data_IF_339380976830
#
_entry.id   IF_339380976830
#
_cell.length_a   1.000
_cell.length_b   1.000
_cell.length_c   1.000
_cell.angle_alpha   90.00
_cell.angle_beta   90.00
_cell.angle_gamma   90.00
#
_symmetry.space_group_name_H-M   'P 1'
#
loop_
_entity.id
_entity.type
_entity.pdbx_description
1 polymer ?
#
# COMPACT_ATOMS: atom_id res chain seq x y z
N UNK A 1 -11.32 -0.73 -23.16
CA UNK A 1 -10.28 0.03 -23.64
C UNK A 1 -10.23 1.55 -24.02
N UNK A 2 -11.16 1.97 -24.84
CA UNK A 2 -11.82 2.73 -25.28
C UNK A 2 -11.74 3.99 -24.03
N UNK A 3 -12.51 3.72 -22.84
CA UNK A 3 -12.85 4.64 -21.74
C UNK A 3 -11.93 4.77 -20.85
N UNK A 4 -10.34 3.84 -21.46
CA UNK A 4 -8.99 4.01 -20.36
C UNK A 4 -8.84 5.53 -21.21
N UNK A 5 -8.51 5.00 -22.19
CA UNK A 5 -8.10 6.13 -23.56
C UNK A 5 -8.35 7.70 -23.21
N UNK A 6 -10.18 7.60 -22.69
CA UNK A 6 -10.77 8.88 -22.86
C UNK A 6 -10.60 9.34 -21.77
N UNK A 7 -10.27 8.72 -20.30
CA UNK A 7 -10.00 9.24 -19.03
C UNK A 7 -9.05 9.64 -18.93
N UNK A 8 -8.09 9.13 -19.96
CA UNK A 8 -6.43 9.60 -19.79
C UNK A 8 -6.84 11.00 -20.17
N UNK A 9 -6.98 11.15 -21.43
CA UNK A 9 -7.12 12.35 -22.35
C UNK A 9 -7.89 13.23 -21.33
N UNK A 10 -9.05 13.22 -20.95
CA UNK A 10 -9.43 13.83 -19.81
C UNK A 10 -8.84 14.48 -18.98
N UNK A 11 -8.08 13.92 -17.86
CA UNK A 11 -7.16 14.15 -17.02
C UNK A 11 -5.77 14.37 -17.17
N UNK A 12 -4.94 14.39 -18.71
CA UNK A 12 -3.84 14.65 -19.08
C UNK A 12 -2.96 15.33 -18.27
N UNK A 13 -4.14 16.71 -17.86
CA UNK A 13 -3.47 17.76 -16.69
C UNK A 13 -3.22 17.36 -16.14
N UNK A 14 -2.87 16.55 -15.37
CA UNK A 14 -2.33 16.02 -14.25
C UNK A 14 -0.82 16.19 -14.36
N UNK A 15 -0.74 15.16 -15.46
CA UNK A 15 0.66 15.42 -15.57
C UNK A 15 1.96 16.60 -16.39
N UNK A 16 0.78 17.69 -16.13
CA UNK A 16 1.51 18.96 -16.55
C UNK A 16 1.73 19.89 -15.52
N UNK A 17 3.39 20.07 -15.20
CA UNK A 17 4.00 20.59 -14.29
C UNK A 17 4.62 21.64 -14.71
N UNK A 18 4.34 22.80 -14.01
CA UNK A 18 5.09 24.00 -14.45
C UNK A 18 5.85 24.55 -13.37
N UNK A 19 7.25 23.79 -12.53
CA UNK A 19 7.88 24.31 -11.18
C UNK A 19 7.78 25.54 -11.11
N UNK A 20 7.56 26.00 -10.18
CA UNK A 20 7.78 27.37 -9.66
C UNK A 20 9.26 27.45 -9.04
N UNK A 21 9.45 28.91 -8.85
CA UNK A 21 10.44 29.74 -8.35
C UNK A 21 10.92 29.08 -7.04
N UNK A 22 9.93 28.90 -5.99
CA UNK A 22 10.15 28.31 -4.84
C UNK A 22 9.95 26.96 -4.92
N UNK A 23 9.78 25.73 -5.69
CA UNK A 23 9.82 24.67 -5.75
C UNK A 23 11.36 24.38 -5.94
N UNK A 24 11.80 24.82 -6.83
CA UNK A 24 12.98 24.47 -7.28
C UNK A 24 14.21 24.90 -6.51
N UNK A 25 14.09 25.86 -5.96
CA UNK A 25 15.19 26.72 -4.34
C UNK A 25 14.96 25.51 -3.53
N UNK A 26 13.26 24.63 -3.40
CA UNK A 26 13.50 23.74 -2.32
C UNK A 26 13.97 22.69 -3.06
N UNK A 27 13.34 21.82 -4.19
CA UNK A 27 14.39 20.58 -4.48
C UNK A 27 15.98 20.47 -4.79
N UNK A 28 16.20 21.85 -5.09
CA UNK A 28 17.85 21.82 -4.59
C UNK A 28 18.30 21.33 -3.19
N UNK A 29 17.65 22.34 -2.51
CA UNK A 29 17.77 22.15 -1.08
C UNK A 29 17.44 20.81 -0.13
N UNK A 30 16.66 20.05 -0.43
CA UNK A 30 16.32 19.02 -0.15
C UNK A 30 16.59 17.61 -1.17
N UNK A 31 17.15 18.03 -2.20
CA UNK A 31 17.53 16.25 -3.35
C UNK A 31 15.81 15.83 -3.78
N UNK A 32 15.51 16.64 -4.08
CA UNK A 32 14.17 16.02 -5.11
C UNK A 32 14.37 16.74 -6.20
N UNK A 33 12.89 16.10 -7.55
CA UNK A 33 12.96 16.25 -8.52
C UNK A 33 12.26 17.89 -8.26
N UNK A 34 11.99 18.43 -9.14
CA UNK A 34 11.19 19.95 -8.67
C UNK A 34 9.37 20.05 -8.77
N UNK A 35 9.53 19.04 -9.95
CA UNK A 35 8.11 18.47 -10.27
C UNK A 35 6.86 18.15 -9.04
N UNK A 36 8.08 16.99 -7.75
CA UNK A 36 7.88 16.53 -6.65
C UNK A 36 7.18 17.59 -5.79
N UNK A 37 8.34 18.63 -5.39
CA UNK A 37 8.39 19.62 -5.16
C UNK A 37 7.44 20.61 -5.00
N UNK A 38 6.61 20.86 -6.24
CA UNK A 38 5.60 21.26 -6.98
C UNK A 38 4.22 21.45 -6.44
N UNK A 39 4.19 19.57 -6.57
CA UNK A 39 3.00 18.46 -5.98
C UNK A 39 2.51 19.23 -4.66
N UNK A 40 4.61 18.87 -3.73
CA UNK A 40 3.80 18.93 -2.32
C UNK A 40 3.51 20.37 -1.61
N UNK A 41 3.92 21.53 -2.70
CA UNK A 41 3.82 22.65 -2.16
C UNK A 41 2.11 23.38 -2.12
N UNK A 42 0.91 22.27 -3.28
CA UNK A 42 -0.13 22.44 -3.48
C UNK A 42 -0.68 21.29 -2.26
N UNK A 43 0.03 20.58 -2.40
CA UNK A 43 -1.27 19.51 -1.21
C UNK A 43 -0.74 19.75 0.51
N UNK A 44 0.40 20.62 0.12
CA UNK A 44 0.86 20.82 1.94
C UNK A 44 0.85 21.94 2.49
N UNK A 45 1.01 22.76 1.33
CA UNK A 45 0.96 24.15 1.74
C UNK A 45 1.73 24.65 3.25
N UNK A 46 1.36 25.34 3.71
CA UNK A 46 2.17 25.73 5.07
C UNK A 46 3.03 24.74 5.93
N UNK A 47 2.81 23.43 5.36
CA UNK A 47 2.75 21.97 6.09
C UNK A 47 4.25 21.10 5.49
N UNK A 48 4.59 21.84 3.88
CA UNK A 48 5.32 21.36 3.23
C UNK A 48 6.72 21.01 3.40
N UNK A 49 7.17 22.09 4.78
CA UNK A 49 8.29 22.38 5.12
C UNK A 49 8.63 21.38 6.14
N UNK A 50 7.66 20.88 6.96
CA UNK A 50 7.51 19.77 7.87
C UNK A 50 7.52 17.97 7.16
N UNK A 51 6.73 17.96 6.03
CA UNK A 51 6.72 17.17 5.30
C UNK A 51 8.28 16.45 4.75
N UNK A 52 9.19 17.74 4.18
CA UNK A 52 10.21 17.29 3.36
C UNK A 52 11.54 16.95 4.66
N UNK A 53 11.35 17.59 5.78
CA UNK A 53 12.45 17.07 6.68
C UNK A 53 11.72 16.19 7.54
N UNK A 54 10.63 15.84 7.35
CA UNK A 54 10.32 14.57 7.90
C UNK A 54 10.55 13.22 7.00
N UNK A 55 10.81 13.44 5.88
CA UNK A 55 11.67 12.55 4.59
C UNK A 55 12.87 12.58 4.86
N UNK A 56 13.69 12.87 5.60
CA UNK A 56 15.01 12.88 5.91
C UNK A 56 15.15 12.25 7.07
N UNK A 57 14.17 11.64 8.20
CA UNK A 57 14.47 10.65 9.17
C UNK A 57 13.98 9.62 8.74
N UNK A 58 14.92 8.47 9.68
CA UNK A 58 14.16 7.24 9.18
C UNK A 58 13.48 7.16 10.12
N UNK A 59 12.21 5.89 9.58
CA UNK A 59 10.75 5.34 10.18
C UNK A 59 11.36 4.75 11.78
N UNK A 60 10.88 4.56 12.57
CA UNK A 60 10.94 3.39 13.48
C UNK A 60 10.37 2.01 12.58
N UNK A 61 11.58 1.18 13.20
CA UNK A 61 10.84 -0.73 12.76
C UNK A 61 9.79 -1.00 13.70
N UNK A 62 9.13 -1.29 12.46
CA UNK A 62 7.67 -2.01 12.90
C UNK A 62 7.51 -3.52 12.55
N UNK A 63 6.95 -4.17 13.38
CA UNK A 63 6.62 -5.90 13.00
C UNK A 63 5.07 -6.16 13.27
N UNK A 64 4.99 -7.25 12.83
CA UNK A 64 3.36 -8.06 12.27
C UNK A 64 4.01 -9.27 13.19
N UNK A 65 2.97 -9.24 14.66
CA UNK A 65 2.76 -10.84 14.79
C UNK A 65 1.70 -11.82 14.19
N UNK A 66 2.79 -12.68 14.03
CA UNK A 66 1.95 -13.89 13.46
C UNK A 66 0.78 -14.70 14.36
N UNK A 67 -0.36 -14.57 14.10
CA UNK A 67 -1.26 -15.67 15.41
C UNK A 67 -1.68 -17.10 14.59
N UNK A 68 -1.22 -17.39 13.38
CA UNK A 68 -0.78 -18.47 13.14
C UNK A 68 0.06 -19.48 13.55
N UNK A 69 1.11 -18.87 14.30
CA UNK A 69 2.02 -19.93 15.06
C UNK A 69 2.64 -19.68 16.18
N UNK A 70 2.06 -18.09 16.79
CA UNK A 70 2.11 -17.73 18.36
C UNK A 70 1.15 -16.90 18.59
N UNK A 71 0.90 -16.84 20.12
CA UNK A 71 0.50 -15.52 20.19
C UNK A 71 1.27 -14.15 20.90
N UNK A 72 0.75 -13.31 20.41
CA UNK A 72 1.34 -12.08 20.07
C UNK A 72 2.14 -11.55 21.86
N UNK A 73 1.34 -11.57 23.12
CA UNK A 73 2.14 -12.18 24.33
C UNK A 73 2.98 -13.02 24.75
N UNK A 74 3.39 -13.82 23.92
CA UNK A 74 4.11 -14.97 24.03
C UNK A 74 5.45 -14.48 23.12
N UNK A 75 5.20 -13.83 22.08
CA UNK A 75 6.09 -13.40 21.03
C UNK A 75 6.99 -12.29 21.92
N UNK A 76 5.96 -11.15 22.09
CA UNK A 76 6.72 -9.97 23.22
C UNK A 76 8.00 -10.13 24.14
N UNK A 77 7.44 -11.57 25.07
CA UNK A 77 7.87 -12.39 25.98
C UNK A 77 9.45 -12.77 25.58
N UNK A 78 8.83 -13.32 24.90
CA UNK A 78 10.30 -13.72 24.13
C UNK A 78 11.38 -12.99 23.41
N UNK A 79 10.87 -11.96 23.06
CA UNK A 79 11.71 -10.81 22.06
C UNK A 79 12.48 -10.14 23.14
N UNK A 80 11.57 -9.54 24.31
CA UNK A 80 12.17 -8.92 25.55
C UNK A 80 13.35 -9.24 26.03
N UNK A 81 13.33 -11.06 26.61
CA UNK A 81 14.61 -11.62 26.62
C UNK A 81 15.83 -11.39 25.61
N UNK A 82 15.39 -11.01 24.53
CA UNK A 82 16.44 -10.80 23.29
C UNK A 82 16.84 -9.59 23.47
N UNK A 83 16.88 -8.63 24.43
CA UNK A 83 16.94 -6.78 24.39
C UNK A 83 16.22 -6.34 23.21
N UNK A 84 15.00 -6.85 22.78
CA UNK A 84 13.64 -6.26 22.05
C UNK A 84 12.84 -5.23 22.67
N UNK A 85 12.58 -4.48 22.84
CA UNK A 85 11.75 -3.75 23.64
C UNK A 85 10.35 -3.29 22.46
N UNK A 86 9.02 -3.85 22.60
CA UNK A 86 8.60 -3.81 21.68
C UNK A 86 7.26 -2.52 22.10
N UNK A 87 6.45 -1.57 21.31
CA UNK A 87 5.22 -1.37 21.99
C UNK A 87 4.25 -1.64 21.25
N UNK A 88 2.74 -2.23 21.27
CA UNK A 88 1.91 -2.24 20.55
C UNK A 88 1.25 -0.96 19.72
N UNK A 89 0.36 -1.26 19.06
CA UNK A 89 -0.23 -0.19 18.41
C UNK A 89 -1.25 -0.65 18.34
N UNK A 90 -2.01 0.76 19.15
CA UNK A 90 -3.61 0.35 19.64
C UNK A 90 -4.60 0.38 18.34
N UNK A 91 -4.52 0.94 17.70
CA UNK A 91 -5.30 0.76 16.01
C UNK A 91 -4.87 -0.44 15.24
N UNK A 92 -4.16 -1.01 15.66
CA UNK A 92 -3.68 -2.36 14.68
C UNK A 92 -3.29 -3.88 16.07
N UNK A 93 -3.83 -4.52 15.65
CA UNK A 93 -4.45 -5.56 16.75
C UNK A 93 -3.15 -6.61 16.61
N UNK A 94 -2.55 -7.04 15.30
CA UNK A 94 -1.19 -7.91 15.32
C UNK A 94 0.25 -6.82 14.87
N UNK A 95 0.08 -5.00 15.67
CA UNK A 95 1.00 -4.57 14.95
C UNK A 95 2.06 -4.08 16.47
N UNK A 96 3.47 -3.65 15.72
CA UNK A 96 4.11 -3.35 17.11
C UNK A 96 5.20 -2.72 17.10
N UNK A 97 5.76 -1.35 17.03
CA UNK A 97 6.83 -0.32 17.26
C UNK A 97 8.12 -1.31 17.86
N UNK A 98 8.88 -1.47 17.36
CA UNK A 98 10.53 -1.72 17.30
C UNK A 98 10.56 -0.43 18.69
N UNK A 99 10.95 0.00 20.05
CA UNK A 99 11.28 0.99 20.44
C UNK A 99 12.85 0.85 20.75
N UNK A 100 13.26 -0.38 20.86
CA UNK A 100 14.96 -0.47 21.22
C UNK A 100 15.26 -2.06 20.81
N UNK A 101 16.61 -2.41 20.20
CA UNK A 101 16.62 -3.66 19.60
C UNK A 101 18.29 -3.86 19.89
N UNK A 102 18.58 -5.32 20.03
CA UNK A 102 20.35 -5.34 20.76
C UNK A 102 21.18 -4.86 19.28
N UNK A 103 22.33 -5.02 19.34
CA UNK A 103 23.19 -5.19 18.14
C UNK A 103 23.33 -6.14 17.41
N UNK A 104 23.05 -6.96 18.06
CA UNK A 104 22.76 -8.81 17.02
C UNK A 104 22.14 -9.43 18.42
N UNK A 105 21.20 -10.21 18.00
CA UNK A 105 20.63 -10.46 15.90
C UNK A 105 20.31 -9.45 15.79
N UNK A 106 19.78 -9.20 14.53
CA UNK A 106 19.17 -8.19 13.67
C UNK A 106 17.88 -8.43 13.55
N UNK A 107 16.64 -7.80 14.09
CA UNK A 107 15.09 -8.08 13.11
C UNK A 107 15.24 -9.33 12.31
N UNK A 108 15.34 -9.00 11.45
CA UNK A 108 15.68 -10.21 10.57
C UNK A 108 16.70 -11.83 10.58
N UNK A 109 17.37 -11.31 11.93
CA UNK A 109 18.34 -12.90 12.03
C UNK A 109 18.08 -13.23 12.68
N UNK A 110 16.42 -13.07 14.04
CA UNK A 110 16.30 -13.82 15.14
C UNK A 110 15.79 -15.05 14.90
N UNK A 111 15.75 -16.22 15.82
CA UNK A 111 15.08 -17.21 16.02
C UNK A 111 13.50 -17.64 15.23
N UNK A 112 12.82 -16.72 16.28
CA UNK A 112 11.71 -16.13 16.35
C UNK A 112 10.91 -15.62 14.49
N UNK A 113 12.12 -14.83 14.27
CA UNK A 113 11.73 -14.44 12.76
C UNK A 113 11.79 -15.77 11.86
N UNK A 114 13.00 -16.45 11.86
CA UNK A 114 13.18 -17.70 11.16
C UNK A 114 11.64 -18.73 11.16
N UNK A 115 11.70 -18.97 12.66
CA UNK A 115 10.56 -19.85 12.73
C UNK A 115 9.27 -19.06 12.40
N UNK A 116 9.13 -17.80 11.80
CA UNK A 116 7.83 -17.16 10.94
C UNK A 116 6.76 -16.66 12.04
N UNK A 117 6.97 -16.19 13.47
CA UNK A 117 6.57 -16.00 14.38
C UNK A 117 6.05 -14.58 14.12
N UNK A 118 6.66 -13.97 13.33
CA UNK A 118 6.21 -12.68 13.55
C UNK A 118 7.04 -11.98 11.35
N UNK A 119 6.38 -10.59 10.91
CA UNK A 119 6.73 -10.33 9.90
C UNK A 119 7.35 -8.86 9.72
N UNK A 120 8.48 -8.33 9.39
CA UNK A 120 9.40 -7.32 8.84
C UNK A 120 8.15 -6.08 8.16
N UNK A 121 6.97 -5.63 8.35
CA UNK A 121 6.43 -4.39 7.23
C UNK A 121 6.35 -3.08 8.11
N UNK A 122 5.99 -2.01 7.68
CA UNK A 122 5.63 -0.81 7.99
C UNK A 122 3.89 -0.80 8.49
N UNK A 123 3.69 -0.21 9.82
CA UNK A 123 2.53 0.32 9.92
C UNK A 123 1.50 0.19 9.08
N UNK A 124 1.73 1.29 8.11
CA UNK A 124 0.47 1.42 7.15
C UNK A 124 0.55 0.48 6.69
N UNK A 125 2.02 -0.54 5.85
CA UNK A 125 1.64 -1.42 4.67
C UNK A 125 0.59 -2.20 5.54
N UNK A 126 -0.23 -2.70 6.72
CA UNK A 126 -0.72 -3.61 7.66
C UNK A 126 -2.20 -2.95 7.65
N UNK A 127 -2.23 -2.39 7.34
CA UNK A 127 -4.00 -1.57 7.14
C UNK A 127 -4.68 -2.00 6.08
N UNK A 128 -4.42 -2.57 5.01
CA UNK A 128 -5.40 -2.67 4.15
C UNK A 128 -6.07 -4.25 3.89
N UNK A 129 -5.06 -5.25 4.82
CA UNK A 129 -5.41 -6.75 5.06
C UNK A 129 -7.13 -6.42 5.75
N UNK A 130 -6.39 -5.53 7.07
CA UNK A 130 -7.76 -5.10 7.75
C UNK A 130 -8.68 -4.33 7.40
N UNK A 131 -8.62 -3.46 6.19
CA UNK A 131 -9.83 -2.81 5.86
C UNK A 131 -10.59 -4.17 4.71
N UNK A 132 -10.17 -4.87 4.21
CA UNK A 132 -10.34 -5.50 3.12
C UNK A 132 -11.55 -6.71 3.97
N UNK A 133 -11.06 -6.71 5.17
CA UNK A 133 -11.92 -8.05 6.39
C UNK A 133 -12.03 -9.44 5.96
N UNK A 134 -11.27 -10.23 5.48
CA UNK A 134 -11.63 -11.13 4.89
C UNK A 134 -12.05 -12.63 5.53
N UNK A 135 -13.17 -13.33 5.49
CA UNK A 135 -13.77 -14.26 5.98
C UNK A 135 -13.42 -15.88 5.90
N UNK A 136 -13.35 -16.72 6.50
CA UNK A 136 -13.11 -17.85 6.41
C UNK A 136 -13.57 -18.39 5.14
N UNK A 137 -14.88 -17.96 4.42
CA UNK A 137 -15.77 -18.25 3.39
C UNK A 137 -15.23 -17.45 2.30
N UNK A 138 -14.47 -16.59 2.09
CA UNK A 138 -13.86 -15.45 1.46
C UNK A 138 -13.25 -16.28 0.58
N UNK A 139 -13.03 -15.86 -1.11
CA UNK A 139 -12.47 -16.06 -2.22
C UNK A 139 -11.68 -14.99 -2.82
N UNK A 140 -9.88 -14.93 -2.27
CA UNK A 140 -9.39 -13.81 -2.33
C UNK A 140 -8.47 -13.37 -3.16
N UNK A 141 -8.46 -12.24 -4.26
CA UNK A 141 -7.36 -12.44 -4.64
C UNK A 141 -6.40 -11.22 -4.48
N UNK A 142 -5.08 -11.38 -4.16
CA UNK A 142 -3.80 -10.30 -4.20
C UNK A 142 -3.43 -10.19 -5.35
N UNK A 143 -3.55 -9.31 -5.92
CA UNK A 143 -3.22 -8.94 -7.90
C UNK A 143 -1.91 -8.70 -7.71
N UNK A 144 -0.93 -8.36 -6.76
CA UNK A 144 0.53 -7.84 -6.83
C UNK A 144 0.88 -8.40 -5.60
N UNK A 145 1.32 -9.45 -5.52
CA UNK A 145 1.59 -10.13 -4.28
C UNK A 145 2.44 -10.36 -2.94
N UNK A 146 4.45 -9.89 -3.91
CA UNK A 146 5.25 -10.14 -3.54
C UNK A 146 5.87 -8.74 -2.97
N UNK A 147 6.26 -9.03 -1.62
CA UNK A 147 7.19 -10.15 -1.14
C UNK A 147 6.29 -10.84 -0.25
N UNK A 148 4.98 -11.12 0.12
CA UNK A 148 3.88 -11.57 0.46
C UNK A 148 3.57 -10.87 2.00
N UNK A 149 4.21 -9.95 2.33
CA UNK A 149 3.65 -9.32 3.42
C UNK A 149 2.15 -9.41 3.76
N UNK A 150 1.66 -8.51 3.09
CA UNK A 150 0.08 -8.54 2.65
C UNK A 150 -0.61 -10.00 2.77
N UNK A 151 -0.70 -10.70 1.93
CA UNK A 151 -0.81 -11.80 1.36
C UNK A 151 -0.81 -12.60 2.36
N UNK A 152 0.00 -13.21 3.81
CA UNK A 152 0.13 -13.70 4.41
C UNK A 152 -0.49 -12.83 5.55
N UNK A 153 -0.40 -11.94 5.60
CA UNK A 153 -1.59 -11.30 6.85
C UNK A 153 -3.15 -11.72 6.58
N UNK A 154 -3.39 -11.61 5.04
CA UNK A 154 -4.77 -12.21 4.71
C UNK A 154 -5.39 -13.43 5.28
N UNK A 155 -4.38 -14.20 4.78
CA UNK A 155 -4.11 -15.56 5.36
C UNK A 155 -4.25 -15.97 6.57
N UNK A 156 -3.72 -15.18 7.70
CA UNK A 156 -3.74 -14.82 8.91
C UNK A 156 -5.17 -14.53 9.55
N UNK A 157 -5.78 -13.25 8.81
CA UNK A 157 -7.12 -13.09 9.30
C UNK A 157 -8.11 -13.55 8.66
N UNK A 158 -7.52 -14.43 7.48
CA UNK A 158 -8.45 -15.90 7.35
C UNK A 158 -8.48 -17.02 7.97
N UNK A 159 -7.41 -17.37 9.33
CA UNK A 159 -7.18 -18.18 10.04
C UNK A 159 -6.79 -19.90 9.48
N UNK A 160 -6.07 -19.23 7.78
CA UNK A 160 -5.45 -20.55 7.18
C UNK A 160 -6.83 -21.37 6.42
N UNK A 161 -8.07 -20.73 6.36
CA UNK A 161 -9.52 -21.30 5.54
C UNK A 161 -10.05 -20.56 4.80
N UNK A 162 -10.53 -20.94 3.70
CA UNK A 162 -11.49 -20.24 2.59
C UNK A 162 -9.58 -20.08 1.61
N UNK A 163 -10.43 -19.29 0.85
CA UNK A 163 -8.74 -19.67 -0.78
C UNK A 163 -8.46 -18.34 -1.08
N UNK A 164 -6.86 -17.94 -1.42
CA UNK A 164 -6.35 -17.05 -1.74
C UNK A 164 -5.40 -17.00 -3.22
N UNK A 165 -5.66 -16.45 -4.13
CA UNK A 165 -4.87 -16.75 -5.37
C UNK A 165 -4.09 -15.37 -4.88
N UNK A 166 -2.73 -15.47 -4.99
CA UNK A 166 -1.27 -14.69 -5.09
C UNK A 166 -1.07 -14.96 -6.54
N UNK A 167 -1.30 -13.25 -6.72
CA UNK A 167 -0.48 -13.39 -8.27
C UNK A 167 0.73 -12.44 -8.23
N UNK A 168 2.02 -12.76 -8.84
CA UNK A 168 3.37 -11.80 -9.24
C UNK A 168 4.01 -12.17 -10.44
N UNK A 169 3.86 -11.45 -11.68
CA UNK A 169 4.80 -11.15 -12.73
C UNK A 169 5.99 -11.60 -12.56
N UNK A 170 6.76 -11.06 -12.00
CA UNK A 170 8.37 -11.36 -11.43
C UNK A 170 8.79 -11.91 -11.38
N UNK A 171 9.52 -13.29 -12.18
CA UNK A 171 10.48 -14.65 -11.72
C UNK A 171 11.40 -14.60 -10.05
N UNK A 172 11.88 -13.00 -10.30
CA UNK A 172 12.74 -12.99 -9.24
C UNK A 172 11.91 -12.67 -7.68
N UNK A 173 11.11 -12.03 -7.82
CA UNK A 173 9.95 -11.52 -6.52
C UNK A 173 9.27 -12.81 -6.08
N UNK A 174 8.94 -13.89 -7.04
CA UNK A 174 7.89 -14.85 -6.41
C UNK A 174 8.77 -16.19 -5.62
N UNK A 175 10.16 -15.98 -5.71
CA UNK A 175 11.07 -16.67 -4.88
C UNK A 175 10.85 -16.20 -3.10
N UNK A 176 11.08 -14.93 -3.09
CA UNK A 176 10.77 -14.32 -1.87
C UNK A 176 9.09 -14.42 -1.41
N UNK A 177 8.03 -14.38 -2.48
CA UNK A 177 6.47 -14.40 -1.80
C UNK A 177 6.74 -16.16 -1.57
N UNK A 178 7.13 -17.32 -2.02
CA UNK A 178 6.99 -18.38 -1.91
C UNK A 178 7.55 -18.94 -0.37
N UNK A 179 8.73 -17.87 -0.05
CA UNK A 179 10.05 -18.17 0.71
C UNK A 179 8.62 -17.52 1.81
N UNK A 180 8.34 -16.44 2.16
CA UNK A 180 7.73 -16.14 2.95
C UNK A 180 6.27 -16.61 3.52
N UNK A 181 5.65 -17.11 2.54
CA UNK A 181 4.25 -17.98 2.61
C UNK A 181 4.73 -19.28 3.27
N UNK A 182 5.64 -20.16 3.24
CA UNK A 182 6.19 -21.26 3.67
C UNK A 182 6.57 -20.87 4.94
N UNK A 183 7.36 -19.77 5.33
CA UNK A 183 7.68 -19.43 6.68
C UNK A 183 6.79 -19.10 7.73
N UNK A 184 5.97 -18.34 7.27
CA UNK A 184 4.76 -18.38 7.83
C UNK A 184 3.57 -18.79 8.28
N UNK A 185 3.73 -19.84 8.02
CA UNK A 185 2.99 -21.16 7.33
C UNK A 185 1.56 -20.79 6.83
N UNK A 186 1.26 -20.18 5.95
CA UNK A 186 -0.10 -19.58 5.01
C UNK A 186 -0.08 -20.87 4.11
N UNK A 187 -1.15 -21.92 4.81
CA UNK A 187 -1.55 -22.77 3.56
C UNK A 187 -2.62 -23.02 3.12
N UNK A 188 -3.42 -21.81 2.76
CA UNK A 188 -4.94 -21.80 2.00
C UNK A 188 -4.78 -21.03 0.79
N UNK A 189 -3.53 -20.59 0.32
CA UNK A 189 -2.60 -19.78 -1.01
C UNK A 189 -2.45 -20.62 -2.01
N UNK A 190 -2.73 -20.39 -3.02
CA UNK A 190 -2.31 -20.33 -4.13
C UNK A 190 -1.31 -19.72 -5.18
N UNK A 191 0.07 -19.59 -5.50
CA UNK A 191 0.46 -18.97 -6.06
C UNK A 191 0.35 -18.67 -7.80
N UNK A 192 0.03 -17.80 -8.41
CA UNK A 192 0.05 -17.55 -9.71
C UNK A 192 1.05 -16.84 -10.10
N UNK A 193 1.68 -17.18 -11.37
CA UNK A 193 3.43 -16.59 -12.09
C UNK A 193 2.56 -15.75 -12.95
N UNK A 194 1.85 -14.97 -13.03
CA UNK A 194 1.42 -13.81 -14.30
C UNK A 194 0.86 -12.97 -14.35
N UNK A 195 0.87 -11.76 -15.31
CA UNK A 195 0.07 -10.22 -15.60
C UNK A 195 -1.03 -10.55 -14.78
N UNK A 196 -1.61 -10.24 -13.27
CA UNK A 196 -2.92 -9.87 -13.22
C UNK A 196 -3.90 -9.30 -14.35
N UNK A 197 -3.37 -8.73 -14.99
CA UNK A 197 -4.55 -8.23 -16.14
C UNK A 197 -5.06 -9.47 -16.97
N UNK A 198 -4.02 -11.04 -17.19
CA UNK A 198 -4.52 -12.26 -17.88
C UNK A 198 -5.67 -12.59 -17.30
N UNK A 199 -5.70 -12.13 -15.96
CA UNK A 199 -6.87 -13.23 -15.17
C UNK A 199 -8.40 -12.72 -15.65
N UNK A 200 -8.65 -11.55 -16.35
CA UNK A 200 -9.35 -11.31 -17.16
C UNK A 200 -10.12 -12.37 -17.82
N UNK A 201 -8.92 -13.28 -18.36
CA UNK A 201 -9.72 -14.11 -19.29
C UNK A 201 -10.01 -15.37 -18.89
N UNK A 202 -9.68 -15.81 -17.14
CA UNK A 202 -10.12 -16.78 -16.61
C UNK A 202 -11.89 -16.85 -15.83
N UNK A 203 -12.46 -17.86 -15.39
CA UNK A 203 -13.70 -18.09 -15.03
C UNK A 203 -14.12 -17.64 -13.53
N UNK A 204 -12.95 -16.80 -13.04
CA UNK A 204 -12.36 -16.56 -11.41
C UNK A 204 -13.51 -15.28 -11.14
N UNK A 205 -13.88 -15.78 -10.30
CA UNK A 205 -14.89 -14.61 -9.65
C UNK A 205 -14.67 -14.81 -7.93
N UNK A 206 -14.24 -13.85 -7.50
CA UNK A 206 -13.79 -13.14 -6.06
C UNK A 206 -14.68 -12.37 -5.01
N UNK A 207 -14.98 -12.66 -3.94
CA UNK A 207 -16.20 -12.08 -3.24
C UNK A 207 -15.05 -11.12 -2.31
N UNK A 208 -13.46 -10.98 -2.54
CA UNK A 208 -12.34 -9.97 -1.79
C UNK A 208 -11.35 -9.91 -2.81
N UNK A 209 -11.12 -8.61 -3.16
CA UNK A 209 -9.82 -8.01 -4.17
C UNK A 209 -8.85 -7.59 -3.01
N UNK A 210 -7.81 -7.83 -2.81
CA UNK A 210 -6.34 -6.50 -2.70
C UNK A 210 -5.85 -5.90 -3.66
N UNK A 211 -5.65 -5.07 -4.03
CA UNK A 211 -4.86 -4.21 -5.52
C UNK A 211 -3.99 -3.66 -4.41
N UNK A 212 -2.98 -4.05 -4.09
CA UNK A 212 -1.82 -3.10 -3.39
C UNK A 212 -0.97 -2.65 -5.21
N UNK A 213 -1.00 -1.92 -5.49
CA UNK A 213 -0.74 -1.25 -6.71
C UNK A 213 1.13 -1.16 -7.00
N UNK A 214 1.21 -1.40 -7.86
CA UNK A 214 2.57 -1.28 -8.13
C UNK A 214 3.29 0.20 -8.31
N UNK A 215 3.92 0.99 -8.10
CA UNK A 215 3.54 2.39 -7.53
C UNK A 215 5.26 2.77 -7.80
N UNK A 216 5.09 4.34 -7.74
CA UNK A 216 6.28 4.73 -7.96
C UNK A 216 7.19 4.91 -6.24
N UNK A 217 6.14 4.57 -5.00
CA UNK A 217 6.67 4.47 -3.69
C UNK A 217 7.33 5.51 -3.39
N UNK A 218 6.41 6.90 -3.45
CA UNK A 218 7.05 8.16 -3.05
C UNK A 218 6.95 8.31 -1.36
N UNK A 219 5.80 7.54 -0.59
CA UNK A 219 5.54 7.39 0.67
C UNK A 219 6.68 6.25 1.33
N UNK A 220 7.65 5.80 0.59
CA UNK A 220 8.69 5.19 1.19
C UNK A 220 10.18 6.15 1.39
N UNK A 221 10.20 7.14 0.69
CA UNK A 221 11.24 8.04 0.94
C UNK A 221 12.19 8.18 2.39
N UNK A 222 11.65 8.17 3.54
CA UNK A 222 12.11 7.90 4.88
C UNK A 222 12.68 6.81 5.11
N UNK A 223 12.74 5.46 3.95
CA UNK A 223 13.32 4.81 3.92
C UNK A 223 14.44 4.26 2.96
N UNK A 224 14.36 5.02 1.62
CA UNK A 224 14.50 4.58 0.87
C UNK A 224 14.60 5.98 -0.11
N UNK A 225 15.98 7.02 0.44
CA UNK A 225 16.59 8.32 -0.56
C UNK A 225 16.48 8.30 -1.50
N UNK A 226 17.01 7.45 -2.77
CA UNK A 226 17.09 7.39 -3.95
C UNK A 226 15.39 8.05 -4.51
N UNK A 227 14.20 7.48 -4.01
CA UNK A 227 13.16 7.93 -4.39
C UNK A 227 12.80 9.23 -4.79
N UNK A 228 13.52 9.85 -4.30
CA UNK A 228 13.43 11.42 -4.29
C UNK A 228 13.48 12.02 -5.83
N UNK A 229 14.71 11.00 -6.38
CA UNK A 229 14.77 11.56 -8.10
C UNK A 229 15.22 9.85 -8.77
N UNK A 230 14.42 9.24 -8.31
CA UNK A 230 14.02 7.77 -9.26
C UNK A 230 13.06 8.38 -10.48
N UNK A 231 12.43 8.55 -9.94
CA UNK A 231 10.62 8.72 -10.54
C UNK A 231 10.35 9.61 -11.38
N UNK A 232 10.57 9.90 -12.85
CA UNK A 232 10.34 10.61 -13.54
C UNK A 232 8.61 11.02 -13.66
N UNK A 233 7.94 12.41 -14.18
CA UNK A 233 6.49 12.52 -14.51
C UNK A 233 6.26 11.26 -15.41
N UNK A 234 7.07 10.94 -16.60
CA UNK A 234 6.35 9.95 -17.53
C UNK A 234 6.49 8.70 -17.09
N UNK A 235 7.25 8.13 -15.79
CA UNK A 235 7.31 7.04 -15.12
C UNK A 235 5.96 7.07 -14.71
N UNK A 236 5.85 8.27 -13.70
CA UNK A 236 4.69 8.16 -13.22
C UNK A 236 3.29 7.97 -13.61
N UNK A 237 3.26 8.77 -14.83
CA UNK A 237 2.18 8.54 -16.17
C UNK A 237 1.91 7.36 -16.36
N UNK A 238 3.03 5.93 -16.88
CA UNK A 238 3.39 4.92 -16.56
C UNK A 238 2.74 3.77 -15.79
N UNK A 239 2.87 3.85 -14.38
CA UNK A 239 2.25 3.62 -12.79
C UNK A 239 0.77 4.00 -13.16
N UNK A 240 0.27 5.07 -13.24
CA UNK A 240 -0.88 5.54 -13.53
C UNK A 240 -2.01 4.73 -14.34
N UNK A 241 -1.27 4.66 -15.43
CA UNK A 241 -1.47 4.03 -16.68
C UNK A 241 -2.20 2.61 -16.71
N UNK A 242 -0.76 1.50 -15.77
CA UNK A 242 -0.90 0.43 -15.40
C UNK A 242 -1.80 0.04 -14.54
N UNK A 243 -1.88 1.25 -13.31
CA UNK A 243 -2.93 0.86 -12.05
C UNK A 243 -4.75 1.09 -12.27
N UNK A 244 -4.60 2.02 -13.85
CA UNK A 244 -6.02 1.98 -14.25
C UNK A 244 -6.86 0.76 -14.83
N UNK A 245 -5.70 0.17 -15.42
CA UNK A 245 -5.53 -1.04 -16.01
C UNK A 245 -5.93 -2.89 -15.19
N UNK A 246 -5.02 -2.20 -14.01
CA UNK A 246 -5.25 -3.46 -12.88
C UNK A 246 -6.84 -3.06 -12.45
N UNK A 247 -7.20 -2.25 -11.78
CA UNK A 247 -8.44 -1.75 -11.05
C UNK A 247 -9.11 -2.03 -12.31
N UNK A 248 -9.71 -1.85 -13.12
CA UNK A 248 -10.08 -2.48 -14.40
C UNK A 248 -10.61 -4.12 -14.30
N UNK A 249 -9.42 -4.45 -14.49
CA UNK A 249 -9.35 -6.29 -14.16
C UNK A 249 -9.67 -6.46 -12.88
N UNK A 250 -9.34 -5.97 -11.50
CA UNK A 250 -10.18 -6.00 -10.41
C UNK A 250 -11.76 -6.02 -10.82
N UNK A 251 -12.13 -4.81 -10.88
CA UNK A 251 -13.25 -5.18 -11.38
C UNK A 251 -14.07 -5.99 -11.93
N UNK A 252 -13.73 -6.51 -12.76
CA UNK A 252 -14.01 -7.66 -13.89
C UNK A 252 -14.13 -9.02 -13.26
N UNK A 253 -13.34 -9.06 -12.63
CA UNK A 253 -12.69 -10.01 -11.83
C UNK A 253 -13.83 -10.34 -10.24
N UNK A 254 -14.33 -9.41 -9.51
CA UNK A 254 -14.98 -8.83 -8.73
C UNK A 254 -16.44 -9.47 -8.69
N UNK A 255 -16.91 -10.35 -7.21
CA UNK A 255 -18.43 -10.61 -7.58
C UNK A 255 -19.41 -9.62 -7.50
N UNK A 256 -20.65 -9.86 -7.52
CA UNK A 256 -21.36 -8.82 -7.59
C UNK A 256 -21.52 -8.38 -6.08
N UNK A 257 -21.60 -7.54 -5.71
CA UNK A 257 -21.46 -6.39 -3.97
C UNK A 257 -20.42 -7.20 -3.72
N UNK A 258 -19.29 -7.71 -4.52
CA UNK A 258 -17.59 -7.94 -3.57
C UNK A 258 -16.88 -6.93 -3.01
N UNK A 259 -15.48 -7.22 -2.39
CA UNK A 259 -15.20 -5.86 -2.20
C UNK A 259 -13.67 -5.88 -2.59
N UNK A 260 -13.46 -4.55 -3.13
CA UNK A 260 -11.71 -3.91 -3.97
C UNK A 260 -10.96 -3.57 -2.56
N UNK A 261 -9.75 -3.80 -2.16
CA UNK A 261 -8.91 -2.72 -1.24
C UNK A 261 -8.02 -2.28 -2.80
N UNK A 262 -8.17 -1.18 -2.84
CA UNK A 262 -6.63 -0.42 -3.58
C UNK A 262 -5.67 0.60 -2.94
N UNK A 263 -4.72 0.18 -2.56
CA UNK A 263 -3.33 0.65 -1.96
C UNK A 263 -2.37 1.07 -2.83
N UNK A 264 -1.63 2.04 -2.15
CA UNK A 264 -0.54 2.54 -2.49
C UNK A 264 0.46 2.62 -1.52
N UNK A 265 1.76 3.14 -2.11
CA UNK A 265 2.84 3.37 -0.91
C UNK A 265 3.18 4.34 -1.40
N UNK A 266 2.59 5.58 -2.47
CA UNK A 266 2.56 6.66 -3.00
C UNK A 266 1.54 7.79 -2.11
N UNK A 267 2.67 8.71 -2.60
CA UNK A 267 1.47 10.56 -1.81
C UNK A 267 0.95 10.68 -3.45
N UNK A 268 1.49 10.60 -4.08
CA UNK A 268 1.29 11.17 -5.43
C UNK A 268 -0.62 11.06 -6.07
N UNK A 269 -1.10 12.64 -6.22
CA UNK A 269 -2.69 11.92 -5.97
C UNK A 269 -2.38 11.63 -7.63
N UNK A 270 -1.94 11.61 -8.50
CA UNK A 270 -2.16 10.89 -10.02
C UNK A 270 -2.23 9.08 -10.06
N UNK A 271 -1.49 8.98 -9.12
CA UNK A 271 -1.26 7.32 -8.35
C UNK A 271 -2.79 6.51 -7.83
N UNK A 272 -3.14 7.87 -7.28
CA UNK A 272 -4.25 7.45 -5.73
C UNK A 272 -5.16 8.14 -6.19
N UNK A 273 -5.92 8.83 -6.16
CA UNK A 273 -7.38 9.71 -6.37
C UNK A 273 -7.45 9.95 -7.71
N UNK A 274 -6.87 9.85 -8.82
CA UNK A 274 -6.92 9.90 -10.35
C UNK A 274 -7.46 8.69 -10.66
N UNK A 275 -6.72 7.43 -9.94
CA UNK A 275 -7.07 5.98 -10.04
C UNK A 275 -8.46 5.66 -9.71
N UNK A 276 -8.74 6.25 -8.07
CA UNK A 276 -10.00 5.49 -7.53
C UNK A 276 -11.39 6.49 -8.15
N UNK A 277 -10.49 7.89 -8.75
CA UNK A 277 -12.00 8.70 -9.80
C UNK A 277 -11.89 7.52 -10.74
N UNK A 278 -11.76 7.17 -11.27
CA UNK A 278 -11.82 6.16 -12.75
C UNK A 278 -12.73 5.02 -12.43
N UNK A 279 -12.13 4.60 -11.25
CA UNK A 279 -12.98 3.31 -10.61
C UNK A 279 -14.38 3.72 -9.84
N UNK A 280 -14.30 5.47 -9.67
CA UNK A 280 -15.91 5.65 -9.40
C UNK A 280 -16.75 6.42 -10.47
N UNK A 281 -16.13 7.06 -11.74
CA UNK A 281 -16.65 7.92 -12.70
C UNK A 281 -17.34 6.97 -13.80
N UNK A 282 -15.85 5.49 -14.17
CA UNK A 282 -16.22 4.91 -15.33
C UNK A 282 -16.44 3.42 -14.95
N UNK A 283 -16.23 3.11 -13.66
CA UNK A 283 -16.55 1.63 -13.53
C UNK A 283 -17.69 1.97 -12.22
N UNK A 284 -18.78 2.59 -12.30
CA UNK A 284 -19.56 2.70 -11.18
C UNK A 284 -19.09 2.14 -9.78
N UNK A 285 -18.19 2.38 -9.30
CA UNK A 285 -17.49 1.63 -8.10
C UNK A 285 -17.64 2.66 -7.08
N UNK A 286 -18.37 2.20 -5.56
CA UNK A 286 -18.98 3.08 -4.55
C UNK A 286 -17.64 2.65 -3.72
N UNK A 287 -17.22 4.07 -3.07
CA UNK A 287 -15.96 3.88 -2.02
C UNK A 287 -16.77 4.16 -0.12
N UNK A 288 -16.16 3.07 0.12
CA UNK A 288 -16.80 3.05 1.59
C UNK A 288 -15.83 4.01 2.50
N UNK A 289 -16.20 4.45 3.49
CA UNK A 289 -15.61 5.03 4.40
C UNK A 289 -14.80 4.41 5.42
N UNK A 290 -13.65 4.26 5.62
CA UNK A 290 -12.64 3.56 6.52
C UNK A 290 -12.38 4.98 7.83
N UNK A 291 -12.98 4.72 8.59
CA UNK A 291 -12.72 5.19 9.99
C UNK A 291 -11.96 4.46 10.71
N UNK A 292 -12.04 3.62 11.38
CA UNK A 292 -10.48 2.69 11.91
C UNK A 292 -9.22 2.71 12.37
N UNK A 293 -9.22 3.53 12.13
CA UNK A 293 -7.51 4.16 11.16
C UNK A 293 -7.33 5.55 11.34
N UNK A 294 -6.06 5.55 12.22
CA UNK A 294 -5.70 7.27 12.23
C UNK A 294 -5.29 7.37 10.81
N UNK A 295 -5.28 8.77 10.10
CA UNK A 295 -5.07 9.20 8.32
C UNK A 295 -6.00 10.75 8.21
N UNK A 296 -5.49 11.10 7.11
CA UNK A 296 -6.11 12.17 6.71
C UNK A 296 -7.62 11.54 5.72
N UNK A 297 -8.33 12.30 5.19
CA UNK A 297 -9.47 11.83 3.92
C UNK A 297 -8.56 11.91 2.91
N UNK A 298 -8.72 11.56 1.82
CA UNK A 298 -8.64 11.75 0.15
C UNK A 298 -8.67 13.31 -0.40
N UNK A 299 -7.99 13.70 -1.37
CA UNK A 299 -7.94 14.83 -2.34
C UNK A 299 -9.42 14.81 -2.84
N UNK A 300 -9.76 16.20 -3.04
CA UNK A 300 -11.22 15.70 -4.00
C UNK A 300 -11.11 16.91 -4.87
N UNK A 301 -10.17 17.29 -5.06
CA UNK A 301 -9.20 18.87 -5.77
C UNK A 301 -7.73 18.84 -5.86
N UNK A 302 -7.15 18.76 -7.02
CA UNK A 302 -5.56 18.81 -7.15
C UNK A 302 -5.25 19.36 -8.68
N UNK A 303 -4.17 20.62 -8.11
CA UNK A 303 -3.91 21.57 -9.24
C UNK A 303 -5.00 21.75 -10.12
N UNK A 304 -6.42 22.11 -9.81
CA UNK A 304 -7.33 22.87 -10.27
C UNK A 304 -8.27 21.88 -10.67
N UNK A 305 -8.12 20.55 -11.00
CA UNK A 305 -8.80 19.46 -11.17
C UNK A 305 -9.39 19.08 -9.80
N UNK A 306 -10.89 18.84 -10.59
CA UNK A 306 -12.02 18.47 -9.50
C UNK A 306 -12.29 17.01 -9.31
N UNK A 307 -12.35 16.32 -8.53
CA UNK A 307 -12.40 14.63 -8.65
C UNK A 307 -13.78 14.29 -8.05
N UNK A 308 -14.39 13.10 -7.42
CA UNK A 308 -15.27 12.88 -7.07
C UNK A 308 -15.18 13.38 -5.53
N UNK A 309 -16.23 14.26 -4.81
CA UNK A 309 -16.36 14.17 -3.40
C UNK A 309 -16.23 13.15 -2.55
N UNK A 310 -16.75 11.24 -3.36
CA UNK A 310 -16.35 10.80 -2.60
C UNK A 310 -15.33 10.02 -2.36
N UNK A 311 -14.30 10.42 -2.59
CA UNK A 311 -12.60 10.32 -2.21
C UNK A 311 -12.66 10.98 -0.78
N UNK A 312 -13.00 11.35 -0.03
CA UNK A 312 -13.26 11.92 1.05
C UNK A 312 -13.54 10.53 1.99
N UNK A 313 -13.38 9.78 1.12
CA UNK A 313 -14.21 8.08 2.21
C UNK A 313 -12.40 7.52 1.84
N UNK A 314 -11.35 8.12 1.21
CA UNK A 314 -10.41 7.42 1.41
C UNK A 314 -9.48 7.59 2.16
N UNK A 315 -8.38 6.63 2.92
CA UNK A 315 -7.64 7.01 3.74
C UNK A 315 -6.05 7.53 3.46
N UNK A 316 -5.26 8.42 3.89
CA UNK A 316 -3.80 8.73 3.67
C UNK A 316 -3.45 9.05 4.50
N UNK A 317 -2.22 8.40 4.88
CA UNK A 317 -0.89 8.54 5.85
C UNK A 317 0.57 9.05 5.48
N UNK A 318 0.70 9.71 5.89
CA UNK A 318 1.90 10.96 6.12
C UNK A 318 2.82 10.56 7.04
N UNK A 319 4.35 10.66 6.41
CA UNK A 319 5.65 10.40 7.70
C UNK A 319 5.54 11.71 8.57
N UNK A 320 5.32 13.17 8.41
CA UNK A 320 5.17 14.09 9.28
C UNK A 320 3.73 14.15 10.13
N UNK A 321 2.94 13.36 9.86
CA UNK A 321 1.42 13.44 10.55
C UNK A 321 1.14 12.58 11.52
N UNK A 322 1.86 11.29 11.29
CA UNK A 322 1.37 10.10 11.35
C UNK A 322 2.58 8.85 11.78
N UNK A 323 3.57 9.74 11.54
CA UNK A 323 5.01 9.02 11.98
C UNK A 323 5.41 7.56 11.03
N UNK A 324 4.34 7.36 9.75
CA UNK A 324 4.30 5.97 9.45
C UNK A 324 5.09 6.13 7.75
N UNK A 325 4.86 5.56 7.10
CA UNK A 325 5.27 5.49 5.45
C UNK A 325 4.33 6.10 4.80
N UNK A 326 4.48 6.81 3.72
CA UNK A 326 3.22 7.68 3.07
C UNK A 326 2.61 6.49 2.95
N UNK A 327 1.09 6.48 2.47
CA UNK A 327 0.38 5.42 2.10
C UNK A 327 -1.11 5.68 1.70
N UNK A 328 -1.50 5.16 0.86
CA UNK A 328 -3.28 5.20 0.80
C UNK A 328 -3.82 4.22 0.35
N UNK A 329 -4.97 4.32 0.61
CA UNK A 329 -6.10 3.06 1.28
C UNK A 329 -7.40 3.72 0.42
N UNK A 330 -8.04 2.82 0.00
CA UNK A 330 -9.56 3.05 -0.35
C UNK A 330 -10.33 1.47 -0.59
N UNK A 331 -11.17 1.79 0.37
CA UNK A 331 -12.17 0.45 0.23
C UNK A 331 -13.21 0.48 -0.62
N UNK A 332 -13.48 0.15 -1.83
CA UNK A 332 -14.56 0.02 -2.73
C UNK A 332 -15.04 -1.06 -2.99
N UNK A 333 -16.48 -1.27 -3.39
CA UNK A 333 -17.94 -1.79 -3.49
C UNK A 333 -17.81 -1.82 -5.03
N UNK A 334 -18.57 -2.96 -5.51
CA UNK A 334 -18.87 -3.46 -6.71
C UNK A 334 -20.57 -3.10 -6.68
#
# INVERSE_FOLDING_TARGET
>A
MDSIMAYIKKYDKLFEVSPSRKARDLAIKYGFLDYMIERYLDMFKDSTKDFLDSCGYPLKKSIRCNTLKISCDKLVNELKKKGFYLKKVDWLPHGYEVLSYPKSPSLGATIEYLKGYYYIQGLASMIPAYVLNPSSSDFVLDMAAAPGGKTTQLSQLMENKGKIIAVEKSRKRIRALESNINRLGATNILIVRTDATVLKKSNFRFTKILLDAPCSGEGLIPIDQSRKTRTSILDLRNFFITQLNLISTAFSLLDDNGRLVYSTCSIAPEENEAVINFAIENLGMKPIKISEFPGCKGITEFHGIKFSEELKNCLRLYPHKHGTEGFFICLLQK
#
